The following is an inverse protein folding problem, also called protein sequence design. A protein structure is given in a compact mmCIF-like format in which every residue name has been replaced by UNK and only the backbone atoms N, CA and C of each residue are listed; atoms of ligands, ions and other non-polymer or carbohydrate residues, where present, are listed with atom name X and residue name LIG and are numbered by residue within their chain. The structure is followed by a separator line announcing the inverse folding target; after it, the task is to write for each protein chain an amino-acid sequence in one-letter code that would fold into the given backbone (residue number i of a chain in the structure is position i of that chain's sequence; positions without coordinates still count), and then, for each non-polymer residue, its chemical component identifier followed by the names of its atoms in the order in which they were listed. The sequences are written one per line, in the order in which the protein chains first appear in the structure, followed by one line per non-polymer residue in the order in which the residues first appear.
data_IF_754911885906
#
_entry.id   IF_754911885906
#
_cell.length_a   1.000
_cell.length_b   1.000
_cell.length_c   1.000
_cell.angle_alpha   90.00
_cell.angle_beta   90.00
_cell.angle_gamma   90.00
#
_symmetry.space_group_name_H-M   'P 1'
#
loop_
_entity.id
_entity.type
_entity.pdbx_description
1 polymer ?
#
# COMPACT_ATOMS: atom_id res chain seq x y z
N UNK A 1 -8.10 -4.51 5.80
CA UNK A 1 -6.71 -4.06 6.21
C UNK A 1 -5.67 -2.32 6.21
N UNK A 2 -6.50 -1.84 4.86
CA UNK A 2 -5.93 -0.66 4.56
C UNK A 2 -6.79 0.36 5.58
N UNK A 3 -8.29 0.19 5.89
CA UNK A 3 -8.69 1.22 7.05
C UNK A 3 -7.69 1.06 8.71
N UNK A 4 -7.37 -0.05 8.52
CA UNK A 4 -6.65 -0.02 9.95
C UNK A 4 -5.29 0.39 9.95
N UNK A 5 -4.88 0.01 9.30
CA UNK A 5 -3.55 1.27 8.49
C UNK A 5 -3.27 2.53 8.98
N UNK A 6 -4.78 3.06 8.15
CA UNK A 6 -4.89 4.38 8.09
C UNK A 6 -5.30 5.15 9.63
N UNK A 7 -5.78 4.39 10.07
CA UNK A 7 -6.18 4.57 11.37
C UNK A 7 -4.82 4.78 12.29
N UNK A 8 -3.97 3.76 11.88
CA UNK A 8 -2.81 3.80 12.81
C UNK A 8 -2.03 5.42 12.25
N UNK A 9 -1.56 5.47 11.31
CA UNK A 9 -1.26 6.64 10.27
C UNK A 9 -2.09 7.84 10.85
N UNK A 10 -3.02 8.13 10.89
CA UNK A 10 -3.72 9.32 11.66
C UNK A 10 -3.54 9.28 13.13
N UNK A 11 -3.60 8.72 13.86
CA UNK A 11 -3.43 8.28 15.06
C UNK A 11 -2.00 9.00 15.60
N UNK A 12 -0.94 8.41 14.95
CA UNK A 12 0.66 8.26 14.77
C UNK A 12 0.65 10.02 14.50
N UNK A 13 0.03 10.78 13.79
CA UNK A 13 0.37 12.14 13.08
C UNK A 13 -0.06 12.97 14.45
N UNK A 14 -1.03 12.83 14.81
CA UNK A 14 -1.92 13.39 15.95
C UNK A 14 -1.03 13.10 17.36
N UNK A 15 0.00 12.12 17.61
CA UNK A 15 0.67 12.28 18.60
C UNK A 15 1.96 12.86 18.48
N UNK A 16 2.38 12.85 17.28
CA UNK A 16 3.65 14.03 16.90
C UNK A 16 3.27 15.25 17.39
N UNK A 17 1.67 15.62 16.91
CA UNK A 17 1.19 16.96 17.05
C UNK A 17 1.09 17.87 18.46
N UNK A 18 1.24 16.47 19.33
CA UNK A 18 1.09 17.02 20.85
C UNK A 18 2.17 16.86 21.18
N UNK A 19 3.54 16.60 20.99
CA UNK A 19 4.30 16.90 21.14
C UNK A 19 5.27 17.96 20.70
N UNK A 20 4.94 18.92 20.06
CA UNK A 20 4.83 20.42 19.31
C UNK A 20 3.97 21.43 19.59
N UNK A 21 2.44 20.98 20.46
CA UNK A 21 1.80 22.20 21.32
C UNK A 21 1.72 23.38 20.04
N UNK A 22 1.40 22.88 18.76
CA UNK A 22 0.43 23.83 17.76
C UNK A 22 -0.50 22.93 16.90
N UNK A 23 -1.32 22.76 17.03
CA UNK A 23 -2.49 22.28 15.99
C UNK A 23 -2.47 23.64 14.83
N UNK A 24 -1.29 23.66 14.19
CA UNK A 24 -1.71 24.43 12.83
C UNK A 24 -2.02 23.88 12.02
N UNK A 25 -2.14 24.64 10.53
CA UNK A 25 -3.09 24.34 9.80
C UNK A 25 -2.16 22.69 8.42
N UNK A 26 -0.51 23.09 8.93
CA UNK A 26 0.52 22.38 8.68
C UNK A 26 0.28 20.65 9.40
N UNK A 27 -1.00 20.53 10.49
CA UNK A 27 -1.02 19.27 10.35
C UNK A 27 -1.82 18.32 9.91
N UNK A 28 -2.94 19.44 9.66
CA UNK A 28 -4.13 19.06 8.54
C UNK A 28 -3.65 19.27 7.30
N UNK A 29 -2.74 19.40 6.91
CA UNK A 29 -1.46 19.32 5.59
C UNK A 29 -1.06 17.89 5.66
N UNK A 30 -0.56 17.24 6.82
CA UNK A 30 -0.01 16.00 6.58
C UNK A 30 -0.56 15.50 6.96
N UNK A 31 -1.88 14.72 7.59
CA UNK A 31 -2.72 13.82 7.42
C UNK A 31 -3.36 13.73 6.00
N UNK A 32 -3.47 15.01 5.55
CA UNK A 32 -4.03 14.60 4.23
C UNK A 32 -3.33 13.96 2.73
N UNK A 33 -1.74 14.55 3.22
CA UNK A 33 -0.75 13.66 2.31
C UNK A 33 -0.41 12.32 2.53
N UNK A 34 -0.26 11.77 3.60
CA UNK A 34 -0.32 10.82 4.35
C UNK A 34 -1.77 9.97 4.49
N UNK A 35 -2.67 10.38 4.45
CA UNK A 35 -3.75 9.39 4.17
C UNK A 35 -4.00 9.31 2.73
N UNK A 36 -3.64 10.05 1.56
CA UNK A 36 -3.54 10.02 0.18
C UNK A 36 -2.26 9.17 -0.29
N UNK A 37 -1.72 9.19 0.23
CA UNK A 37 0.05 8.70 -0.28
C UNK A 37 -0.16 7.04 0.23
N UNK A 38 -0.68 7.14 1.64
CA UNK A 38 -1.23 5.61 1.91
C UNK A 38 -1.60 4.80 1.74
N UNK A 39 -3.09 5.34 0.88
CA UNK A 39 -4.26 5.09 0.47
C UNK A 39 -3.49 4.34 -1.15
N UNK A 40 -2.62 5.23 -1.84
CA UNK A 40 -1.86 4.94 -3.12
C UNK A 40 -1.06 3.51 -2.62
N UNK A 41 -0.02 3.76 -1.74
CA UNK A 41 0.83 2.59 -1.58
C UNK A 41 0.16 1.23 -1.21
N UNK A 42 -0.60 1.57 -0.53
CA UNK A 42 -1.28 0.23 0.54
C UNK A 42 -2.31 -0.36 -0.36
N UNK A 43 -2.97 0.64 -1.66
CA UNK A 43 -3.72 0.06 -3.21
C UNK A 43 -2.74 -0.70 -3.85
N UNK A 44 -1.75 0.38 -4.06
CA UNK A 44 -0.67 -0.61 -5.14
C UNK A 44 -0.45 -2.08 -4.52
N UNK A 45 -0.32 -2.22 -3.51
CA UNK A 45 1.00 -3.17 -2.49
C UNK A 45 -0.53 -4.22 -2.64
N UNK A 46 -1.81 -4.15 -2.08
CA UNK A 46 -2.60 -5.24 -2.71
C UNK A 46 -3.24 -5.44 -4.04
N UNK A 47 -3.05 -4.50 -5.30
CA UNK A 47 -2.96 -5.04 -6.44
C UNK A 47 -1.72 -6.04 -6.80
N UNK A 48 -0.78 -5.52 -6.34
CA UNK A 48 0.26 -6.28 -6.83
C UNK A 48 0.20 -8.24 -6.03
N UNK A 49 -0.11 -7.76 -5.20
CA UNK A 49 -0.84 -9.53 -3.96
C UNK A 49 -1.67 -10.23 -4.65
N UNK A 50 -2.91 -9.42 -5.11
CA UNK A 50 -3.94 -9.73 -6.46
C UNK A 50 -3.32 -10.52 -7.70
N UNK A 51 -2.24 -9.85 -7.99
CA UNK A 51 -1.35 -10.60 -9.12
C UNK A 51 -0.59 -11.77 -8.95
N UNK A 52 -0.02 -11.42 -7.68
CA UNK A 52 0.72 -12.99 -7.38
C UNK A 52 -0.24 -14.21 -7.07
N UNK A 53 -1.46 -14.03 -6.48
CA UNK A 53 -2.11 -15.01 -5.79
C UNK A 53 -3.22 -15.44 -7.02
N UNK A 54 -2.93 -15.07 -8.20
CA UNK A 54 -3.65 -15.68 -9.10
C UNK A 54 -3.09 -16.75 -9.73
N UNK A 55 -2.17 -18.11 -9.14
CA UNK A 55 -2.07 -19.14 -9.36
C UNK A 55 -2.84 -20.17 -8.51
N UNK A 56 -2.89 -19.44 -6.76
CA UNK A 56 -3.22 -20.11 -5.96
C UNK A 56 -4.58 -19.95 -5.48
N UNK A 57 -5.31 -18.92 -5.83
CA UNK A 57 -6.55 -18.07 -5.90
C UNK A 57 -7.93 -19.41 -6.66
N UNK A 58 -7.27 -19.90 -7.75
CA UNK A 58 -8.05 -20.71 -8.44
C UNK A 58 -8.54 -22.23 -7.57
N UNK A 59 -7.57 -22.88 -6.62
CA UNK A 59 -6.95 -23.46 -6.11
C UNK A 59 -7.82 -24.05 -4.60
N UNK A 60 -8.73 -22.66 -4.15
CA UNK A 60 -9.07 -21.99 -2.87
C UNK A 60 -10.80 -21.70 -3.16
N UNK A 61 -11.31 -22.47 -2.26
CA UNK A 61 -12.70 -22.75 -2.10
C UNK A 61 -13.53 -20.93 -1.72
N UNK A 62 -12.52 -20.03 -1.08
CA UNK A 62 -13.04 -19.05 -0.66
C UNK A 62 -12.74 -17.59 -1.81
N UNK A 63 -11.90 -18.05 -2.43
CA UNK A 63 -10.90 -17.31 -3.24
C UNK A 63 -11.50 -17.32 -5.29
N UNK A 64 -11.74 -18.34 -5.07
CA UNK A 64 -12.08 -18.45 -6.94
C UNK A 64 -12.77 -17.47 -7.56
N UNK A 65 -13.54 -17.13 -6.73
CA UNK A 65 -14.02 -16.22 -7.38
C UNK A 65 -13.73 -14.99 -7.91
N UNK A 66 -12.88 -14.60 -7.61
CA UNK A 66 -11.84 -13.33 -7.75
C UNK A 66 -12.20 -12.70 -8.86
N UNK A 67 -12.10 -11.40 -9.83
CA UNK A 67 -11.81 -11.05 -10.84
C UNK A 67 -10.96 -11.72 -11.64
N UNK A 68 -9.76 -11.89 -10.78
CA UNK A 68 -8.39 -12.20 -11.81
C UNK A 68 -8.32 -13.74 -12.42
N UNK A 69 -8.93 -15.02 -11.45
CA UNK A 69 -9.00 -16.11 -11.78
C UNK A 69 -9.95 -16.17 -12.73
N UNK A 70 -10.92 -15.58 -12.27
CA UNK A 70 -12.25 -15.56 -13.32
C UNK A 70 -12.49 -15.39 -14.70
N UNK A 71 -10.78 -14.29 -14.70
CA UNK A 71 -10.92 -14.00 -16.13
C UNK A 71 -11.28 -12.72 -16.55
N UNK A 72 -11.83 -11.77 -15.64
CA UNK A 72 -12.53 -10.48 -16.12
C UNK A 72 -11.96 -9.44 -15.93
N UNK A 73 -10.32 -9.54 -15.07
CA UNK A 73 -9.22 -8.43 -15.61
C UNK A 73 -7.96 -9.15 -15.98
N UNK A 74 -7.53 -8.82 -16.97
CA UNK A 74 -5.53 -9.18 -17.23
C UNK A 74 -5.25 -9.71 -15.86
N UNK A 75 -4.52 -9.94 -15.52
CA UNK A 75 -3.69 -10.48 -14.21
C UNK A 75 -2.33 -9.02 -14.39
N UNK A 76 -1.46 -9.13 -16.19
CA UNK A 76 -1.12 -8.01 -16.20
C UNK A 76 -1.19 -6.68 -15.89
N UNK A 77 -2.35 -6.25 -16.12
CA UNK A 77 -3.11 -5.09 -16.01
C UNK A 77 -3.16 -4.55 -14.58
N UNK A 78 -3.70 -6.18 -13.98
CA UNK A 78 -3.85 -6.02 -12.37
C UNK A 78 -2.21 -5.64 -12.14
N UNK A 79 -1.36 -5.85 -12.50
CA UNK A 79 0.37 -5.84 -11.90
C UNK A 79 0.68 -4.25 -12.43
N UNK A 80 0.29 -3.81 -13.58
CA UNK A 80 0.58 -2.84 -14.25
C UNK A 80 0.06 -1.35 -13.30
N UNK A 81 -1.11 -2.13 -12.85
CA UNK A 81 -2.02 -1.17 -11.27
C UNK A 81 -1.73 -1.18 -10.52
N UNK A 82 -1.61 -2.34 -9.55
CA UNK A 82 -0.46 -2.20 -8.78
C UNK A 82 0.66 -1.33 -8.32
N UNK A 83 1.77 -1.54 -9.61
CA UNK A 83 3.00 -0.82 -10.15
C UNK A 83 2.94 0.50 -10.62
N UNK A 84 1.63 0.95 -10.98
CA UNK A 84 1.34 2.16 -11.16
C UNK A 84 0.56 3.53 -9.68
N UNK A 85 0.37 2.49 -9.13
CA UNK A 85 -0.45 3.35 -7.69
C UNK A 85 1.16 2.87 -6.84
N UNK A 86 1.66 2.08 -6.84
CA UNK A 86 3.14 1.94 -5.93
C UNK A 86 3.74 3.10 -6.29
N UNK A 87 4.23 3.14 -7.60
CA UNK A 87 5.42 4.63 -7.92
C UNK A 87 5.00 5.72 -7.21
N UNK A 88 2.90 5.81 -7.78
CA UNK A 88 2.57 7.27 -7.86
C UNK A 88 2.66 7.54 -6.25
N UNK A 89 2.55 6.39 -5.32
CA UNK A 89 2.64 6.61 -3.60
C UNK A 89 3.68 6.71 -3.23
N UNK A 90 4.71 6.48 -3.58
CA UNK A 90 6.31 7.06 -3.60
C UNK A 90 6.25 8.15 -4.20
N UNK A 91 5.66 8.20 -5.22
CA UNK A 91 6.33 9.77 -5.32
C UNK A 91 5.36 10.95 -5.05
N UNK A 92 4.10 10.47 -4.77
CA UNK A 92 3.36 10.96 -3.73
C UNK A 92 4.43 11.76 -2.23
N UNK A 93 4.52 10.63 -1.69
CA UNK A 93 5.73 10.69 -0.34
C UNK A 93 7.34 11.79 -0.75
N UNK A 94 7.67 11.74 -1.94
CA UNK A 94 8.89 12.08 -1.91
C UNK A 94 8.52 13.72 -2.16
N UNK A 95 7.03 14.08 -3.29
CA UNK A 95 6.99 15.79 -3.16
C UNK A 95 6.14 16.28 -2.40
N UNK A 96 5.30 16.18 -1.57
CA UNK A 96 4.44 16.23 -0.40
C UNK A 96 5.46 15.86 1.29
N UNK A 97 6.18 15.14 1.38
CA UNK A 97 6.62 14.70 2.56
C UNK A 97 7.94 14.96 3.02
N UNK A 98 8.46 13.59 2.52
CA UNK A 98 9.87 13.88 2.62
C UNK A 98 10.81 13.00 1.81
N UNK A 99 11.93 12.78 1.57
CA UNK A 99 13.13 11.97 0.41
C UNK A 99 13.10 10.46 1.68
N UNK A 100 13.18 10.54 3.08
CA UNK A 100 13.45 9.67 3.71
C UNK A 100 12.11 8.88 3.98
N UNK A 101 10.68 9.91 3.89
CA UNK A 101 9.28 8.59 4.13
C UNK A 101 8.94 8.47 2.54
N UNK A 102 9.75 8.49 1.68
CA UNK A 102 9.47 7.94 0.42
C UNK A 102 10.25 6.59 0.18
N UNK A 103 11.57 6.82 1.00
CA UNK A 103 12.25 5.51 0.93
C UNK A 103 12.31 4.48 1.62
N UNK A 104 11.36 4.75 3.10
CA UNK A 104 10.76 3.78 4.08
C UNK A 104 9.34 3.22 3.30
N UNK A 105 8.90 3.96 1.98
CA UNK A 105 7.55 3.89 1.53
C UNK A 105 7.64 2.85 0.26
N UNK A 106 8.75 3.08 -0.12
CA UNK A 106 9.16 2.31 -1.24
C UNK A 106 9.80 0.77 -0.67
N UNK A 107 10.52 0.92 0.51
CA UNK A 107 11.19 -0.12 0.62
C UNK A 107 10.22 -1.38 1.74
N UNK A 108 9.62 -0.23 2.46
CA UNK A 108 8.24 -1.31 2.86
C UNK A 108 7.50 -1.65 1.68
N UNK A 109 7.13 -1.39 0.52
CA UNK A 109 6.31 -2.06 -0.35
C UNK A 109 6.83 -3.32 -1.39
N UNK A 110 8.48 -2.42 -1.46
CA UNK A 110 9.14 -3.93 -2.08
C UNK A 110 9.55 -4.83 -0.63
N UNK A 111 9.42 -4.78 -0.05
CA UNK A 111 9.56 -5.94 1.58
C UNK A 111 8.81 -7.02 1.12
N UNK A 112 7.67 -6.00 1.07
CA UNK A 112 6.10 -7.09 1.53
C UNK A 112 6.36 -7.79 -0.08
N UNK A 113 6.60 -7.47 -0.92
CA UNK A 113 6.22 -7.89 -2.55
C UNK A 113 7.37 -9.16 -2.13
N UNK A 114 8.70 -8.97 -2.33
CA UNK A 114 9.62 -9.89 -2.21
C UNK A 114 10.03 -10.69 -0.60
N UNK A 115 9.68 -10.32 -0.01
CA UNK A 115 9.51 -11.13 1.67
C UNK A 115 8.14 -11.93 1.75
N UNK A 116 7.51 -11.63 1.58
CA UNK A 116 5.64 -11.79 1.87
C UNK A 116 5.23 -12.22 0.46
N UNK A 117 5.34 -12.24 -0.30
CA UNK A 117 4.74 -12.65 -1.52
C UNK A 117 5.76 -13.80 -1.95
N UNK A 118 7.23 -13.74 -2.66
CA UNK A 118 8.06 -14.74 -3.03
C UNK A 118 8.38 -15.17 -2.14
N UNK A 119 8.59 -14.60 -0.99
CA UNK A 119 9.72 -15.81 -0.32
C UNK A 119 8.88 -16.81 0.96
N UNK A 120 7.91 -16.03 1.58
CA UNK A 120 7.68 -16.87 2.78
C UNK A 120 6.08 -17.66 1.83
N UNK A 121 5.63 -17.17 1.01
CA UNK A 121 4.50 -17.90 1.03
C UNK A 121 4.93 -19.36 -0.36
N UNK A 122 6.05 -19.26 -1.06
CA UNK A 122 6.43 -20.20 -2.10
C UNK A 122 7.28 -21.24 -0.78
N UNK A 123 7.89 -20.94 0.21
CA UNK A 123 9.03 -21.98 1.13
C UNK A 123 7.89 -22.67 1.75
N UNK A 124 6.57 -22.72 2.21
CA UNK A 124 5.32 -23.88 2.54
C UNK A 124 4.40 -24.02 1.97
#
# INVERSE_FOLDING_TARGET
MVVLLQITALCAVLVHDKMFDQISMETAETMLIVFIGGYLSAGGANAINMWYDRDIDPMMTRTESRPIPTGEISAESALAMGVVLSIAGVSWFWVFSNEVAAFWSAFSILFYVFVYSIWLKRST
#
